data_IF_309537853872
#
_entry.id   IF_309537853872
#
_cell.length_a   1.000
_cell.length_b   1.000
_cell.length_c   1.000
_cell.angle_alpha   90.00
_cell.angle_beta   90.00
_cell.angle_gamma   90.00
#
_symmetry.space_group_name_H-M   'P 1'
#
loop_
_entity.id
_entity.type
_entity.pdbx_description
1 polymer ?
#
# COMPACT_ATOMS: atom_id res chain seq x y z
N UNK A 1 -8.20 11.86 -5.96
CA UNK A 1 -9.38 11.02 -7.08
C UNK A 1 -10.06 10.03 -6.14
N UNK A 2 -10.97 10.14 -5.83
CA UNK A 2 -12.46 9.71 -5.51
C UNK A 2 -12.52 8.24 -5.46
N UNK A 3 -13.30 7.64 -4.24
CA UNK A 3 -14.04 6.46 -4.17
C UNK A 3 -14.65 5.81 -5.23
N UNK A 4 -15.86 7.16 -6.32
CA UNK A 4 -16.48 6.77 -7.30
C UNK A 4 -15.52 6.60 -8.55
N UNK A 5 -14.48 7.46 -8.58
CA UNK A 5 -13.30 6.93 -10.07
C UNK A 5 -12.92 5.78 -9.83
N UNK A 6 -12.45 5.19 -8.58
CA UNK A 6 -11.80 3.65 -8.51
C UNK A 6 -13.47 2.61 -8.88
N UNK A 7 -14.61 3.24 -8.51
CA UNK A 7 -15.90 2.41 -8.44
C UNK A 7 -16.15 2.05 -10.22
N UNK A 8 -15.81 3.37 -10.84
CA UNK A 8 -16.19 3.58 -12.17
C UNK A 8 -15.62 2.63 -13.06
N UNK A 9 -14.04 2.38 -12.52
CA UNK A 9 -12.72 1.62 -13.53
C UNK A 9 -12.66 0.25 -12.99
N UNK A 10 -13.02 -0.24 -11.80
CA UNK A 10 -12.49 -1.45 -10.88
C UNK A 10 -12.67 -2.28 -12.13
N UNK A 11 -14.06 -2.25 -12.43
CA UNK A 11 -13.67 -3.77 -13.70
C UNK A 11 -12.49 -4.07 -14.30
N UNK A 12 -11.27 -3.19 -14.71
CA UNK A 12 -10.41 -3.24 -15.50
C UNK A 12 -9.26 -2.89 -14.37
N UNK A 13 -8.89 -3.61 -13.34
CA UNK A 13 -7.97 -3.15 -12.19
C UNK A 13 -8.24 -4.19 -11.61
N UNK A 14 -6.74 -4.77 -11.59
CA UNK A 14 -6.76 -5.95 -10.51
C UNK A 14 -6.08 -5.43 -9.27
N UNK A 15 -5.63 -4.12 -9.50
CA UNK A 15 -4.61 -3.46 -7.99
C UNK A 15 -4.91 -2.12 -8.04
N UNK A 16 -5.24 -1.84 -7.18
CA UNK A 16 -5.22 -0.28 -6.52
C UNK A 16 -4.53 0.17 -5.36
N UNK A 17 -3.54 0.83 -5.74
CA UNK A 17 -3.15 2.03 -4.41
C UNK A 17 -3.38 3.05 -4.29
N UNK A 18 -3.51 3.76 -2.62
CA UNK A 18 -4.54 5.14 -2.61
C UNK A 18 -3.80 4.94 -1.16
N UNK A 19 -3.47 6.51 -1.09
CA UNK A 19 -3.29 7.17 0.53
C UNK A 19 -5.21 6.83 1.19
N UNK A 20 -5.46 5.43 2.65
CA UNK A 20 -6.13 5.79 3.09
C UNK A 20 -6.10 6.91 4.43
N UNK A 21 -7.52 6.87 4.39
CA UNK A 21 -8.07 7.27 6.03
C UNK A 21 -9.13 6.70 6.71
N UNK A 22 -9.09 6.79 7.83
CA UNK A 22 -9.87 5.60 8.39
C UNK A 22 -11.72 5.83 8.24
N UNK A 23 -12.09 7.01 7.82
CA UNK A 23 -13.51 7.06 7.44
C UNK A 23 -13.81 6.56 5.74
N UNK A 24 -13.10 6.04 4.90
CA UNK A 24 -12.77 5.43 3.60
C UNK A 24 -13.13 3.70 4.16
N UNK A 25 -12.60 2.93 4.97
CA UNK A 25 -11.79 2.09 5.26
C UNK A 25 -12.99 0.88 4.75
N UNK A 26 -14.27 1.52 5.33
CA UNK A 26 -15.46 0.68 5.40
C UNK A 26 -15.87 0.29 3.92
N UNK A 27 -15.85 1.45 3.20
CA UNK A 27 -16.26 1.85 1.99
C UNK A 27 -15.21 0.79 0.53
N UNK A 28 -14.16 1.22 1.19
CA UNK A 28 -13.14 -0.03 0.50
C UNK A 28 -13.33 -1.36 0.50
N UNK A 29 -13.33 -1.95 2.14
CA UNK A 29 -13.84 -3.27 2.31
C UNK A 29 -15.13 -3.51 1.75
N UNK A 30 -16.23 -2.91 1.53
CA UNK A 30 -17.55 -2.91 0.48
C UNK A 30 -17.12 -3.10 -0.28
N UNK A 31 -16.62 -2.36 -1.21
CA UNK A 31 -16.31 -2.40 -2.38
C UNK A 31 -15.35 -3.70 -3.16
N UNK A 32 -14.06 -4.13 -1.99
CA UNK A 32 -13.55 -5.66 -2.50
C UNK A 32 -14.68 -6.77 -2.69
N UNK A 33 -15.67 -6.40 -1.89
CA UNK A 33 -16.73 -7.85 -2.32
C UNK A 33 -17.26 -7.73 -3.76
N UNK A 34 -17.50 -7.03 -4.05
CA UNK A 34 -17.61 -6.61 -5.49
C UNK A 34 -17.11 -7.16 -7.02
N UNK A 35 -15.76 -7.47 -7.27
CA UNK A 35 -15.12 -7.30 -7.63
C UNK A 35 -13.60 -8.29 -6.96
N UNK A 36 -12.76 -8.59 -8.24
CA UNK A 36 -11.41 -9.56 -7.75
C UNK A 36 -10.15 -8.63 -7.81
N UNK A 37 -10.52 -7.37 -7.31
CA UNK A 37 -9.90 -6.16 -7.34
C UNK A 37 -9.03 -5.82 -5.81
N UNK A 38 -8.08 -6.30 -5.80
CA UNK A 38 -7.02 -6.03 -5.00
C UNK A 38 -6.89 -4.32 -4.44
N UNK A 39 -7.11 -3.49 -3.02
CA UNK A 39 -7.32 -2.42 -3.20
C UNK A 39 -6.43 -1.99 -1.89
N UNK A 40 -4.86 -1.38 -1.65
CA UNK A 40 -4.35 -1.34 -0.70
C UNK A 40 -4.26 0.39 0.01
N UNK A 41 -5.15 0.97 0.91
CA UNK A 41 -4.24 2.02 1.13
C UNK A 41 -3.49 2.27 1.89
N UNK A 42 -2.18 3.30 1.72
CA UNK A 42 -1.27 3.65 3.07
C UNK A 42 -1.98 4.39 3.76
N UNK A 43 -1.39 4.18 4.89
CA UNK A 43 -2.10 4.98 6.35
C UNK A 43 -0.85 6.45 7.08
N UNK A 44 -0.25 6.17 6.08
CA UNK A 44 1.77 6.65 6.23
C UNK A 44 1.99 5.81 7.61
N UNK A 45 2.61 7.06 8.78
CA UNK A 45 2.99 5.90 10.09
C UNK A 45 1.89 5.21 10.75
N UNK A 46 0.99 4.91 10.10
CA UNK A 46 0.03 4.14 10.92
C UNK A 46 0.15 2.17 9.71
N UNK A 47 0.97 2.53 8.97
CA UNK A 47 1.22 1.73 7.98
C UNK A 47 0.14 1.43 6.89
N UNK A 48 -0.10 0.45 6.45
CA UNK A 48 -1.09 -0.22 5.43
C UNK A 48 -1.93 -1.14 5.61
N UNK A 49 -2.90 -0.93 5.20
CA UNK A 49 -3.86 -2.43 4.93
C UNK A 49 -3.87 -2.72 3.57
N UNK A 50 -4.91 -4.03 3.39
CA UNK A 50 -5.39 -4.66 1.96
C UNK A 50 -6.86 -5.22 2.02
N UNK A 51 -7.55 -4.81 1.31
CA UNK A 51 -8.99 -5.56 1.18
C UNK A 51 -8.66 -6.39 -0.48
N UNK A 52 -9.16 -7.62 0.12
CA UNK A 52 -9.42 -8.40 -1.03
C UNK A 52 -10.84 -9.34 -0.70
N UNK A 53 -11.82 -9.69 -1.41
CA UNK A 53 -12.71 -10.32 -1.42
C UNK A 53 -13.39 -10.02 -0.21
N UNK A 54 -13.66 -8.92 0.13
CA UNK A 54 -14.49 -8.56 1.72
C UNK A 54 -13.20 -9.04 3.04
N UNK A 55 -12.05 -9.62 2.79
CA UNK A 55 -10.88 -9.59 3.78
C UNK A 55 -10.29 -8.62 4.14
N UNK A 56 -9.91 -8.69 5.00
CA UNK A 56 -8.70 -6.96 5.91
C UNK A 56 -7.44 -8.07 6.07
N UNK A 57 -6.70 -7.72 5.18
CA UNK A 57 -5.22 -7.58 5.81
C UNK A 57 -4.66 -6.21 6.38
N UNK A 58 -3.54 -6.15 7.22
CA UNK A 58 -3.06 -5.24 7.82
C UNK A 58 -1.61 -5.49 8.44
N UNK A 59 -0.91 -4.06 7.69
CA UNK A 59 0.49 -4.20 8.15
C UNK A 59 0.94 -3.16 8.66
N UNK A 60 1.37 -3.11 10.18
CA UNK A 60 1.80 -1.90 10.87
C UNK A 60 2.98 -0.91 10.12
N UNK A 61 2.82 -0.14 10.11
CA UNK A 61 4.50 0.63 9.96
C UNK A 61 5.75 0.22 11.04
N UNK A 62 6.58 -0.22 10.39
CA UNK A 62 7.90 -0.33 11.04
C UNK A 62 8.87 0.49 11.54
N UNK A 63 8.78 0.46 12.42
CA UNK A 63 9.91 1.21 13.16
C UNK A 63 11.09 1.59 12.77
N UNK A 64 11.04 2.72 12.97
CA UNK A 64 12.42 3.95 12.13
C UNK A 64 13.41 4.80 13.44
N UNK A 65 14.53 4.81 13.46
CA UNK A 65 15.18 5.23 14.89
C UNK A 65 15.37 6.91 14.13
N UNK A 66 15.08 7.18 12.54
CA UNK A 66 15.58 8.12 12.39
C UNK A 66 14.60 8.55 11.30
N UNK A 67 14.09 9.50 10.70
CA UNK A 67 13.33 9.73 9.55
C UNK A 67 13.88 10.92 8.96
N UNK A 68 14.46 10.84 8.06
CA UNK A 68 15.46 12.03 7.39
C UNK A 68 14.17 12.68 6.41
N UNK A 69 13.81 11.91 5.06
CA UNK A 69 12.34 12.56 3.96
C UNK A 69 11.62 11.64 3.74
N UNK A 70 10.48 11.51 3.93
CA UNK A 70 9.34 10.40 3.24
C UNK A 70 9.27 10.45 1.87
N UNK A 71 9.69 11.44 1.20
CA UNK A 71 9.54 11.21 -0.09
C UNK A 71 9.74 10.04 -1.06
N UNK A 72 8.80 9.53 -1.65
CA UNK A 72 9.53 8.12 -2.24
C UNK A 72 8.98 6.96 -1.26
N UNK A 73 8.60 6.84 -0.32
CA UNK A 73 8.17 6.06 0.43
C UNK A 73 7.08 5.20 -0.10
N UNK A 74 5.97 5.78 -0.79
CA UNK A 74 4.77 5.19 -0.76
C UNK A 74 5.42 4.49 -2.79
N UNK A 75 6.72 5.10 -3.09
CA UNK A 75 6.70 4.57 -4.87
C UNK A 75 7.44 3.22 -4.50
N UNK A 76 8.21 3.42 -3.21
CA UNK A 76 9.13 2.22 -2.82
C UNK A 76 8.16 1.25 -2.53
N UNK A 77 6.88 1.29 -1.43
CA UNK A 77 6.06 0.85 -1.18
C UNK A 77 5.66 -0.01 -2.11
N UNK A 78 5.04 0.33 -2.67
CA UNK A 78 4.53 0.19 -4.09
C UNK A 78 5.33 -0.46 -5.32
N UNK A 79 6.33 -0.60 -5.88
CA UNK A 79 7.21 -1.37 -6.27
C UNK A 79 7.40 -2.96 -5.20
N UNK A 80 7.82 -2.63 -4.16
CA UNK A 80 8.40 -3.77 -3.45
C UNK A 80 6.98 -4.99 -3.18
N UNK A 81 5.54 -4.12 -3.10
CA UNK A 81 4.76 -4.83 -2.70
C UNK A 81 4.42 -5.82 -3.94
N UNK A 82 4.27 -4.75 -5.22
CA UNK A 82 3.78 -5.88 -6.54
C UNK A 82 5.01 -6.89 -7.14
N UNK A 83 6.30 -6.55 -6.62
CA UNK A 83 7.12 -7.48 -6.89
C UNK A 83 6.75 -8.85 -6.45
N UNK A 84 6.79 -8.72 -5.07
CA UNK A 84 6.28 -9.83 -4.02
C UNK A 84 4.41 -10.25 -4.37
N UNK A 85 3.91 -9.66 -4.50
CA UNK A 85 2.62 -10.16 -5.03
C UNK A 85 2.41 -10.68 -6.50
N UNK A 86 3.50 -10.32 -7.59
CA UNK A 86 3.70 -11.37 -8.48
C UNK A 86 4.23 -12.95 -8.41
N UNK A 87 5.25 -12.63 -7.22
CA UNK A 87 5.75 -13.67 -7.42
C UNK A 87 4.74 -14.98 -6.30
N UNK A 88 4.79 -14.36 -5.41
CA UNK A 88 4.02 -15.27 -4.46
C UNK A 88 2.16 -15.29 -4.40
N UNK A 89 1.98 -14.44 -4.71
CA UNK A 89 0.68 -14.19 -4.76
C UNK A 89 0.00 -14.19 -2.96
N UNK A 90 1.09 -14.03 -2.18
CA UNK A 90 0.44 -13.48 -0.91
C UNK A 90 0.51 -12.15 -0.60
N UNK A 91 -0.68 -11.54 0.26
CA UNK A 91 -1.43 -10.18 0.35
C UNK A 91 0.05 -9.96 1.08
N UNK A 92 -0.42 -10.86 2.42
CA UNK A 92 0.59 -10.06 4.00
C UNK A 92 2.05 -10.05 3.38
N UNK A 93 2.52 -11.02 3.28
CA UNK A 93 3.67 -11.03 2.39
C UNK A 93 4.32 -9.62 1.87
N UNK A 94 3.60 -9.39 0.68
CA UNK A 94 3.62 -8.33 -0.14
C UNK A 94 3.38 -6.96 0.76
N UNK A 95 2.47 -6.45 1.90
CA UNK A 95 2.06 -5.49 2.64
C UNK A 95 3.84 -5.43 3.59
N UNK A 96 4.23 -6.42 3.82
CA UNK A 96 5.71 -6.91 4.80
C UNK A 96 6.50 -6.20 3.84
N UNK A 97 6.73 -6.63 2.66
CA UNK A 97 7.90 -6.42 1.74
C UNK A 97 7.60 -5.15 1.16
N UNK A 98 6.53 -4.02 0.96
CA UNK A 98 6.36 -2.83 0.75
C UNK A 98 6.54 -2.28 1.95
N UNK A 99 6.25 -2.00 3.53
CA UNK A 99 6.15 -1.81 4.19
C UNK A 99 8.02 -1.51 4.72
N UNK A 100 8.96 -2.58 4.63
CA UNK A 100 10.53 -3.06 4.55
C UNK A 100 10.97 -2.03 3.54
N UNK A 101 10.39 -1.98 1.72
CA UNK A 101 11.06 -0.95 0.87
C UNK A 101 10.48 0.34 1.52
N UNK A 102 9.56 1.17 2.20
CA UNK A 102 9.31 2.40 2.54
C UNK A 102 10.08 2.50 3.84
N UNK A 103 10.87 1.68 4.81
CA UNK A 103 10.97 1.68 5.69
C UNK A 103 12.41 2.67 5.63
N UNK A 104 13.31 1.74 4.39
CA UNK A 104 14.29 1.86 4.14
C UNK A 104 14.58 3.35 3.51
N UNK A 105 13.63 3.62 2.52
CA UNK A 105 13.71 5.45 1.54
C UNK A 105 13.42 6.38 3.14
N UNK A 106 13.21 6.11 4.46
CA UNK A 106 12.55 6.81 5.28
C UNK A 106 14.12 6.93 5.84
N UNK A 107 15.28 6.85 5.64
CA UNK A 107 16.24 6.86 6.25
C UNK A 107 17.68 7.96 4.92
N UNK A 108 17.17 8.76 3.97
CA UNK A 108 17.97 9.18 3.81
C UNK A 108 17.43 10.17 2.84
N UNK A 109 17.66 10.91 1.99
CA UNK A 109 16.89 12.24 1.19
C UNK A 109 16.85 11.62 0.20
N UNK A 110 15.13 12.24 -0.63
CA UNK A 110 14.37 11.52 -1.47
C UNK A 110 14.37 10.40 -1.84
N UNK A 111 13.18 10.09 -2.69
CA UNK A 111 12.81 8.69 -3.68
C UNK A 111 13.96 7.37 -3.68
N UNK A 112 15.48 7.91 -3.60
CA UNK A 112 16.07 7.34 -4.14
C UNK A 112 17.85 7.60 -3.61
N UNK A 113 18.65 6.86 -3.02
CA UNK A 113 19.77 7.16 -2.22
C UNK A 113 20.89 7.13 -2.98
N UNK A 114 21.15 8.77 -3.24
CA UNK A 114 22.24 8.78 -4.11
C UNK A 114 23.65 9.06 -3.37
N UNK A 115 23.93 9.02 -2.09
CA UNK A 115 25.19 9.12 -1.57
C UNK A 115 26.00 7.44 -2.10
N UNK A 116 26.56 7.53 -3.02
CA UNK A 116 27.51 6.17 -3.50
C UNK A 116 28.76 6.97 -3.11
#
# INVERSE_FOLDING_TARGET
MGLDFIEKHIDAIDLVFLSGKEEMLADLQALSTSKHTLLVPTLGAQGSLAFYENKMYKQEALEVETIVDSTGCGDAFQAAFCLEWIGSKDIQNSLYAGALAAQKVLGYMGGVNTDF
#
